data_IF_609718743349
#
_entry.id   IF_609718743349
#
_cell.length_a   1.000
_cell.length_b   1.000
_cell.length_c   1.000
_cell.angle_alpha   90.00
_cell.angle_beta   90.00
_cell.angle_gamma   90.00
#
_symmetry.space_group_name_H-M   'P 1'
#
loop_
_entity.id
_entity.type
_entity.pdbx_description
1 polymer ?
#
# COMPACT_ATOMS: atom_id res chain seq x y z
N UNK A 1 16.26 -47.03 -41.43
CA UNK A 1 16.52 -47.98 -39.95
C UNK A 1 17.55 -47.19 -38.45
N UNK A 2 16.24 -46.65 -37.70
CA UNK A 2 16.69 -46.17 -37.05
C UNK A 2 17.41 -46.59 -35.73
N UNK A 3 18.21 -45.43 -35.32
CA UNK A 3 19.02 -45.70 -34.09
C UNK A 3 18.96 -44.59 -32.86
N UNK A 4 17.97 -45.15 -32.27
CA UNK A 4 17.23 -44.42 -30.34
C UNK A 4 18.52 -44.49 -30.02
N UNK A 5 19.17 -43.39 -29.93
CA UNK A 5 20.19 -42.96 -28.68
C UNK A 5 19.71 -42.99 -27.02
N UNK A 6 19.34 -43.21 -26.19
CA UNK A 6 19.03 -43.67 -24.88
C UNK A 6 19.78 -42.29 -24.33
N UNK A 7 19.88 -41.15 -23.69
CA UNK A 7 20.98 -40.71 -23.00
C UNK A 7 19.73 -40.41 -21.68
N UNK A 8 20.90 -41.57 -20.85
CA UNK A 8 20.45 -41.74 -19.43
C UNK A 8 21.43 -40.46 -18.58
N UNK A 9 20.64 -39.11 -17.90
CA UNK A 9 21.78 -38.53 -16.96
C UNK A 9 20.89 -39.44 -15.80
N UNK A 10 22.24 -39.59 -14.96
CA UNK A 10 22.12 -39.95 -13.95
C UNK A 10 22.53 -38.86 -13.21
N UNK A 11 21.39 -38.16 -12.04
CA UNK A 11 21.49 -37.20 -11.07
C UNK A 11 21.94 -37.61 -10.17
N UNK A 12 23.30 -37.48 -9.76
CA UNK A 12 24.18 -37.82 -8.62
C UNK A 12 23.61 -36.77 -7.36
N UNK A 13 22.88 -37.06 -6.62
CA UNK A 13 22.36 -35.74 -5.47
C UNK A 13 23.72 -35.69 -4.60
N UNK A 14 24.63 -35.21 -4.74
CA UNK A 14 25.15 -34.75 -3.28
C UNK A 14 24.28 -34.45 -2.25
N UNK A 15 24.12 -35.29 -1.02
CA UNK A 15 23.43 -34.20 0.11
C UNK A 15 24.70 -34.20 0.99
N UNK A 16 24.81 -32.57 0.73
CA UNK A 16 25.40 -32.01 1.98
C UNK A 16 24.77 -31.48 3.39
N UNK A 17 24.98 -32.39 4.33
CA UNK A 17 24.18 -31.50 5.71
C UNK A 17 24.60 -30.82 6.18
N UNK A 18 24.35 -29.46 6.51
CA UNK A 18 24.65 -28.70 7.31
C UNK A 18 24.11 -28.25 8.17
N UNK A 19 24.70 -28.71 9.02
CA UNK A 19 24.13 -28.62 10.70
C UNK A 19 24.33 -26.96 10.85
N UNK A 20 22.90 -27.12 10.97
CA UNK A 20 22.27 -25.69 11.56
C UNK A 20 22.25 -25.67 12.79
N UNK A 21 23.18 -24.86 13.50
CA UNK A 21 23.01 -24.18 14.79
C UNK A 21 21.74 -23.30 14.77
N UNK A 22 21.15 -23.52 15.89
CA UNK A 22 19.68 -22.70 15.85
C UNK A 22 20.10 -21.35 16.69
N UNK A 23 19.72 -20.31 16.25
CA UNK A 23 20.15 -18.64 15.99
C UNK A 23 18.75 -18.40 16.80
N UNK A 24 19.04 -18.16 17.71
CA UNK A 24 18.22 -17.55 18.48
C UNK A 24 17.49 -16.67 18.00
N UNK A 25 16.27 -16.79 17.43
CA UNK A 25 15.69 -16.08 16.66
C UNK A 25 15.05 -15.08 17.72
N UNK A 26 15.78 -13.07 18.14
CA UNK A 26 15.11 -12.60 18.71
C UNK A 26 14.03 -12.17 17.85
N UNK A 27 13.01 -12.37 18.50
CA UNK A 27 11.56 -11.53 17.66
C UNK A 27 11.47 -9.83 17.97
N UNK A 28 12.43 -9.71 17.24
CA UNK A 28 12.12 -8.00 17.00
C UNK A 28 10.91 -7.45 16.65
N UNK A 29 10.17 -7.09 17.61
CA UNK A 29 9.19 -6.49 17.57
C UNK A 29 9.11 -5.27 16.58
N UNK A 30 9.07 -5.47 14.98
CA UNK A 30 8.69 -4.81 14.02
C UNK A 30 7.69 -3.85 14.45
N UNK A 31 8.09 -2.96 15.09
CA UNK A 31 7.04 -1.83 15.52
C UNK A 31 7.10 -0.95 13.95
N UNK A 32 5.71 -1.10 13.33
CA UNK A 32 5.27 -0.50 12.07
C UNK A 32 4.74 1.16 12.53
N UNK A 33 5.41 1.25 13.24
CA UNK A 33 4.85 2.95 13.73
C UNK A 33 6.28 3.59 13.54
N UNK A 34 4.91 3.95 11.65
CA UNK A 34 5.86 4.96 10.91
C UNK A 34 5.56 6.61 11.92
N UNK A 35 6.13 7.64 11.22
CA UNK A 35 6.71 8.83 12.11
C UNK A 35 4.81 9.08 12.53
N UNK A 36 4.64 9.52 13.84
CA UNK A 36 3.37 9.76 13.74
C UNK A 36 2.72 10.78 13.37
N UNK A 37 1.54 11.07 12.96
CA UNK A 37 0.91 12.25 12.19
C UNK A 37 0.94 13.20 13.27
N UNK A 38 0.94 14.45 13.20
CA UNK A 38 0.71 15.73 14.33
C UNK A 38 -0.89 15.70 15.26
N UNK A 39 -1.47 15.03 14.26
CA UNK A 39 -2.76 15.06 15.06
C UNK A 39 -3.44 14.14 15.59
N UNK A 40 -2.73 12.97 16.04
CA UNK A 40 -3.43 12.01 16.39
C UNK A 40 -3.91 12.33 17.88
N UNK A 41 -5.07 12.42 18.48
CA UNK A 41 -5.59 12.76 19.50
C UNK A 41 -4.91 11.45 20.50
N UNK A 42 -4.15 11.96 21.45
CA UNK A 42 -3.18 10.17 21.96
C UNK A 42 -2.51 9.85 21.02
N UNK A 43 -2.13 10.31 19.97
CA UNK A 43 -1.00 9.24 19.09
C UNK A 43 -1.73 7.62 19.30
N UNK A 44 -2.89 7.34 18.66
CA UNK A 44 -3.13 6.17 19.07
C UNK A 44 -4.01 6.09 17.28
N UNK A 45 -3.91 5.42 16.45
CA UNK A 45 -4.83 5.24 15.61
C UNK A 45 -5.89 4.04 15.57
N UNK A 46 -6.97 4.32 16.28
CA UNK A 46 -8.18 3.44 16.31
C UNK A 46 -7.93 1.83 15.68
N UNK A 47 -8.42 0.51 16.57
CA UNK A 47 -7.71 -0.75 16.00
C UNK A 47 -8.81 -0.88 15.21
N UNK A 48 -9.97 -0.22 14.77
CA UNK A 48 -10.41 -0.47 13.54
C UNK A 48 -10.23 0.20 11.94
N UNK A 49 -9.06 0.91 12.77
CA UNK A 49 -8.70 1.77 10.73
C UNK A 49 -7.17 1.21 10.79
N UNK A 50 -6.93 1.21 9.56
CA UNK A 50 -5.52 1.03 9.26
C UNK A 50 -4.94 2.14 8.41
N UNK A 51 -4.47 3.23 9.10
CA UNK A 51 -3.78 4.09 8.76
C UNK A 51 -2.78 3.75 7.53
N UNK A 52 -2.82 4.40 6.08
CA UNK A 52 -1.92 4.09 5.56
C UNK A 52 -0.64 5.58 5.93
N UNK A 53 1.10 5.26 5.57
CA UNK A 53 1.82 6.24 5.82
C UNK A 53 1.57 7.23 4.79
N UNK A 54 1.87 8.55 5.12
CA UNK A 54 1.98 9.25 4.09
C UNK A 54 2.31 9.72 3.14
N UNK A 55 1.82 9.46 2.07
CA UNK A 55 2.34 10.01 0.46
C UNK A 55 2.37 11.18 -0.19
N UNK A 56 3.52 11.27 -0.83
CA UNK A 56 3.85 12.69 -1.62
C UNK A 56 3.78 12.34 -3.12
N UNK A 57 2.96 12.80 -3.92
CA UNK A 57 2.29 12.31 -4.92
C UNK A 57 3.07 13.15 -6.03
N UNK A 58 3.64 13.01 -7.18
CA UNK A 58 3.63 14.00 -8.16
C UNK A 58 2.52 14.54 -8.85
N UNK A 59 1.90 15.25 -9.39
CA UNK A 59 0.65 15.76 -9.34
C UNK A 59 0.90 16.90 -10.48
N UNK A 60 0.70 16.75 -11.58
CA UNK A 60 0.80 18.24 -13.12
C UNK A 60 -0.49 18.89 -12.34
N UNK A 61 0.25 19.98 -12.17
CA UNK A 61 -0.31 21.35 -11.76
C UNK A 61 -0.55 22.93 -12.98
N UNK A 62 -0.89 22.47 -13.96
CA UNK A 62 -1.07 23.47 -14.68
C UNK A 62 -0.77 23.28 -16.41
N UNK A 63 -1.45 23.95 -16.82
CA UNK A 63 -1.17 23.94 -19.04
C UNK A 63 0.54 23.89 -18.76
N UNK A 64 1.52 24.76 -18.02
CA UNK A 64 2.93 24.80 -18.72
C UNK A 64 3.80 23.32 -17.65
N UNK A 65 3.17 22.17 -17.53
CA UNK A 65 3.53 20.85 -17.33
C UNK A 65 4.14 21.18 -15.92
N UNK A 66 3.66 21.81 -14.70
CA UNK A 66 4.73 22.19 -13.37
C UNK A 66 4.14 20.80 -12.35
N UNK A 67 5.18 20.12 -12.19
CA UNK A 67 4.63 19.11 -11.12
C UNK A 67 4.73 19.75 -9.88
N UNK A 68 3.83 19.52 -8.96
CA UNK A 68 4.02 19.46 -7.34
C UNK A 68 3.61 18.31 -6.79
N UNK A 69 4.05 18.43 -5.42
CA UNK A 69 3.77 17.41 -4.47
C UNK A 69 2.23 17.56 -4.10
N UNK A 70 1.60 16.73 -4.39
CA UNK A 70 0.64 15.94 -3.59
C UNK A 70 0.86 14.97 -2.19
N UNK A 71 0.71 15.73 -0.26
CA UNK A 71 0.62 15.59 0.06
C UNK A 71 -1.10 14.75 0.64
N UNK A 72 -1.01 13.50 0.43
CA UNK A 72 -2.34 12.53 0.91
C UNK A 72 -1.74 11.96 2.00
N UNK A 73 -2.73 11.51 3.05
CA UNK A 73 -2.75 10.88 4.34
C UNK A 73 -4.28 10.39 4.42
N UNK A 74 -3.98 9.42 4.66
CA UNK A 74 -5.91 8.87 4.30
C UNK A 74 -5.15 7.32 5.99
N UNK A 75 -6.96 7.57 6.31
CA UNK A 75 -7.12 6.42 7.12
C UNK A 75 -8.43 5.45 6.85
N UNK A 76 -8.16 4.19 6.24
CA UNK A 76 -9.29 3.57 6.08
C UNK A 76 -9.86 2.65 7.01
N UNK A 77 -11.15 2.87 7.19
CA UNK A 77 -11.88 1.88 7.95
C UNK A 77 -12.76 0.77 7.32
N UNK A 78 -11.99 -0.26 7.55
CA UNK A 78 -12.40 -1.87 6.70
C UNK A 78 -14.11 -2.26 7.46
N UNK A 79 -14.61 -3.03 6.14
CA UNK A 79 -16.15 -3.15 7.07
C UNK A 79 -16.37 -4.23 8.07
N UNK A 80 -14.85 -5.11 8.19
CA UNK A 80 -14.64 -6.21 9.20
C UNK A 80 -13.18 -6.70 9.71
N UNK A 81 -12.94 -7.23 10.81
CA UNK A 81 -11.75 -7.63 10.41
C UNK A 81 -10.99 -8.57 9.57
N UNK A 82 -11.65 -9.68 8.79
CA UNK A 82 -11.33 -10.14 7.44
C UNK A 82 -11.02 -8.87 6.36
N UNK A 83 -12.08 -7.87 5.67
CA UNK A 83 -11.61 -6.72 5.29
C UNK A 83 -10.27 -5.93 5.86
N UNK A 84 -9.83 -6.10 7.25
CA UNK A 84 -8.53 -5.23 7.36
C UNK A 84 -7.45 -5.86 7.45
N UNK A 85 -7.55 -7.21 7.63
CA UNK A 85 -6.14 -8.17 7.13
C UNK A 85 -6.12 -8.29 5.63
N UNK A 86 -6.74 -8.55 4.74
CA UNK A 86 -6.50 -8.24 3.74
C UNK A 86 -6.38 -7.07 3.34
N UNK A 87 -6.75 -5.75 3.91
CA UNK A 87 -5.99 -4.45 3.33
C UNK A 87 -4.68 -4.17 3.78
N UNK A 88 -3.89 -4.96 4.80
CA UNK A 88 -2.61 -4.20 5.84
C UNK A 88 -1.72 -5.36 5.09
N UNK A 89 -2.30 -6.88 4.52
CA UNK A 89 -1.14 -7.84 3.91
C UNK A 89 -0.92 -7.11 2.41
N UNK A 90 -1.86 -6.62 2.02
CA UNK A 90 -1.56 -5.49 1.00
C UNK A 90 -1.09 -4.33 0.71
N UNK A 91 -0.89 -3.37 2.18
CA UNK A 91 -0.49 -2.35 2.47
C UNK A 91 0.70 -1.46 1.28
N UNK A 92 1.39 -2.27 0.85
CA UNK A 92 2.60 -1.77 0.15
C UNK A 92 1.48 -1.63 -1.47
N UNK A 93 0.67 -2.51 -1.55
CA UNK A 93 0.73 -2.45 -3.34
C UNK A 93 -0.71 -1.60 -3.10
N UNK A 94 -1.34 -1.11 -2.02
CA UNK A 94 -2.68 -0.37 -1.97
C UNK A 94 -1.93 1.22 -2.27
N UNK A 95 -0.45 1.36 -1.20
CA UNK A 95 -0.12 2.99 -1.36
C UNK A 95 0.42 3.06 -2.82
N UNK A 96 0.89 1.83 -3.34
CA UNK A 96 1.42 1.74 -5.03
C UNK A 96 0.58 2.34 -6.31
N UNK A 97 -0.96 1.83 -5.78
CA UNK A 97 -1.68 1.74 -6.77
C UNK A 97 -2.33 3.45 -7.03
N UNK A 98 -2.70 4.48 -5.24
CA UNK A 98 -3.18 5.41 -5.14
C UNK A 98 -1.70 6.18 -5.35
N UNK A 99 -0.31 5.75 -5.26
CA UNK A 99 0.54 6.95 -6.44
C UNK A 99 0.16 6.85 -7.59
N UNK A 100 -0.47 6.00 -8.28
CA UNK A 100 -0.40 5.79 -9.72
C UNK A 100 -1.93 6.62 -9.72
N UNK A 101 -2.97 6.18 -9.53
CA UNK A 101 -3.97 6.67 -9.58
C UNK A 101 -3.95 8.13 -9.35
N UNK A 102 -3.60 8.53 -8.09
CA UNK A 102 -3.48 9.57 -8.07
C UNK A 102 -2.43 10.53 -9.19
N UNK A 103 -1.26 10.44 -9.81
CA UNK A 103 -0.56 11.11 -10.45
C UNK A 103 -1.48 10.75 -11.62
N UNK A 104 -2.66 10.54 -12.32
CA UNK A 104 -3.37 10.31 -13.11
C UNK A 104 -4.18 11.51 -13.58
N UNK A 105 -4.70 12.43 -12.26
CA UNK A 105 -5.36 12.97 -11.58
C UNK A 105 -5.22 14.33 -12.03
N UNK A 106 -5.76 15.31 -12.70
CA UNK A 106 -5.47 16.81 -12.71
C UNK A 106 -5.77 17.48 -11.45
N UNK A 107 -4.64 17.59 -10.97
CA UNK A 107 -5.23 19.24 -9.60
C UNK A 107 -6.49 19.74 -9.75
N UNK A 108 -6.73 20.37 -10.37
CA UNK A 108 -8.03 21.10 -10.79
C UNK A 108 -9.62 20.31 -10.17
N UNK A 109 -9.37 18.94 -10.38
CA UNK A 109 -10.13 18.28 -9.75
C UNK A 109 -10.36 18.21 -8.09
N UNK A 110 -9.52 18.23 -7.59
CA UNK A 110 -9.47 18.46 -6.39
C UNK A 110 -9.47 20.29 -5.28
N UNK A 111 -9.28 21.06 -6.39
CA UNK A 111 -9.57 21.76 -5.75
C UNK A 111 -10.86 22.64 -5.07
N UNK A 112 -11.51 22.18 -5.43
CA UNK A 112 -13.25 22.79 -4.33
C UNK A 112 -13.36 21.70 -3.39
N UNK A 113 -13.20 22.36 -2.11
CA UNK A 113 -13.14 21.87 -1.05
C UNK A 113 -14.23 21.35 -0.73
N UNK A 114 -15.10 20.93 -1.30
CA UNK A 114 -16.12 20.23 -1.19
C UNK A 114 -16.66 19.27 -1.83
N UNK A 115 -15.81 18.88 -2.42
CA UNK A 115 -15.87 18.24 -4.06
C UNK A 115 -14.76 17.20 -4.08
N UNK A 116 -13.38 18.26 -3.81
CA UNK A 116 -12.07 17.08 -3.97
C UNK A 116 -12.23 15.89 -2.88
N UNK A 117 -12.45 16.35 -1.63
CA UNK A 117 -12.19 15.23 -0.83
C UNK A 117 -13.11 13.45 -1.13
N UNK A 118 -14.47 14.03 -1.62
CA UNK A 118 -15.57 12.99 -2.25
C UNK A 118 -14.63 12.44 -3.27
N UNK A 119 -13.62 12.87 -4.26
CA UNK A 119 -13.44 12.34 -5.38
C UNK A 119 -11.99 11.66 -4.62
N UNK A 120 -11.56 12.58 -4.25
CA UNK A 120 -10.02 11.35 -3.15
C UNK A 120 -10.91 10.28 -2.57
N UNK A 121 -11.97 10.04 -1.81
CA UNK A 121 -12.49 8.89 -1.34
C UNK A 121 -12.89 7.92 -2.02
N UNK A 122 -13.68 8.39 -3.36
CA UNK A 122 -13.43 7.72 -4.25
C UNK A 122 -12.11 6.57 -4.81
N UNK A 123 -11.53 7.96 -5.46
CA UNK A 123 -10.27 7.04 -5.74
C UNK A 123 -9.42 6.10 -5.00
N UNK A 124 -9.50 6.28 -3.54
CA UNK A 124 -8.77 5.45 -2.56
C UNK A 124 -9.43 3.97 -2.47
N UNK A 125 -11.46 4.23 -2.24
CA UNK A 125 -12.20 2.99 -2.41
C UNK A 125 -11.59 2.35 -2.99
N UNK A 126 -11.81 2.52 -4.59
CA UNK A 126 -11.88 1.74 -5.94
C UNK A 126 -10.21 1.34 -5.91
N UNK A 127 -8.85 1.83 -5.45
CA UNK A 127 -7.78 1.31 -5.60
C UNK A 127 -7.76 -0.23 -4.67
N UNK A 128 -8.45 0.67 -3.13
CA UNK A 128 -8.27 -0.69 -2.34
C UNK A 128 -9.04 -1.95 -2.34
N UNK A 129 -10.27 -2.04 -3.21
CA UNK A 129 -10.94 -2.84 -3.60
C UNK A 129 -10.77 -3.37 -4.96
N UNK A 130 -9.72 -2.96 -5.97
CA UNK A 130 -9.42 -3.67 -6.97
C UNK A 130 -7.75 -4.31 -6.48
N UNK A 131 -6.88 -3.85 -5.52
CA UNK A 131 -5.40 -4.31 -5.28
C UNK A 131 -5.96 -5.71 -3.90
N UNK A 132 -6.18 -5.09 -3.03
CA UNK A 132 -6.77 -6.00 -2.02
C UNK A 132 -8.28 -6.88 -1.76
N UNK A 133 -8.97 -6.41 -2.94
CA UNK A 133 -10.40 -7.10 -3.06
C UNK A 133 -10.99 -6.65 -1.42
N UNK A 134 -10.19 -6.15 -0.71
CA UNK A 134 -11.17 -5.51 0.57
C UNK A 134 -12.02 -4.71 0.49
N UNK A 135 -13.26 -4.26 1.63
CA UNK A 135 -14.16 -3.80 1.41
C UNK A 135 -13.99 -3.00 2.28
N UNK A 136 -14.38 -1.61 2.55
CA UNK A 136 -14.26 -0.50 3.21
C UNK A 136 -15.63 0.30 3.63
N UNK A 137 -15.95 0.50 4.92
CA UNK A 137 -17.04 0.94 5.10
C UNK A 137 -16.79 2.53 5.41
N UNK A 138 -15.50 3.29 5.59
CA UNK A 138 -15.80 4.63 5.04
C UNK A 138 -13.72 5.01 4.73
N UNK A 139 -13.42 6.08 4.05
CA UNK A 139 -12.00 6.45 4.22
C UNK A 139 -11.93 8.05 4.72
N UNK A 140 -11.54 7.87 5.73
CA UNK A 140 -10.80 8.89 6.07
C UNK A 140 -9.72 9.70 5.77
N UNK A 141 -9.89 11.03 4.94
CA UNK A 141 -9.12 11.77 4.38
C UNK A 141 -8.27 12.94 5.72
N UNK A 142 -7.54 12.60 6.14
CA UNK A 142 -6.35 13.44 7.12
C UNK A 142 -5.65 14.31 6.39
N UNK A 143 -5.27 14.50 5.29
CA UNK A 143 -4.31 15.60 4.58
C UNK A 143 -4.82 15.19 3.12
N UNK A 144 -4.98 15.97 2.80
CA UNK A 144 -5.07 16.76 1.15
C UNK A 144 -4.67 17.74 0.79
N UNK A 145 -3.18 18.10 0.53
CA UNK A 145 -2.66 19.63 0.38
C UNK A 145 -1.95 19.38 -0.79
N UNK A 146 -1.87 20.25 -1.43
CA UNK A 146 -0.86 20.71 -2.67
C UNK A 146 0.54 21.53 -2.06
N UNK A 147 1.99 21.06 -2.30
CA UNK A 147 2.38 21.82 -2.04
C UNK A 147 3.75 21.86 -3.27
#
# INVERSE_FOLDING_TARGET
MSARLKFLFSFLILVTAFASSPVAAGKAKQDDSGPLAPNEINGKVPSTYLALSRLHIPVLVDQNRQYRALELEVWLEPKDEENLALARSQKKAIMAGLQDDFSNYDWEAFKDSKKGPDIAKKIVSSVVERVSGAKLQDVLIKTLLLR
#
